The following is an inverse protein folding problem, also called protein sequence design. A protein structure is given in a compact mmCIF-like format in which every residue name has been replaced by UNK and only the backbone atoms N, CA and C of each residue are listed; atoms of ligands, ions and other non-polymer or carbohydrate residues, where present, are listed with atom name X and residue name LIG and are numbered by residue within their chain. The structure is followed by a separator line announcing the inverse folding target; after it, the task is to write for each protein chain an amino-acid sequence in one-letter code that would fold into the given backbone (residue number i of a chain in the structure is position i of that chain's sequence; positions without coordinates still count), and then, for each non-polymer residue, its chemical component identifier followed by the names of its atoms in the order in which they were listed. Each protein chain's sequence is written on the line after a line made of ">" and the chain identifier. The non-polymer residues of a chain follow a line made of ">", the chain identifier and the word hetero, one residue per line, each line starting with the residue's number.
data_IF_705795836307
#
_entry.id   IF_705795836307
#
_cell.length_a   1.000
_cell.length_b   1.000
_cell.length_c   1.000
_cell.angle_alpha   90.00
_cell.angle_beta   90.00
_cell.angle_gamma   90.00
#
_symmetry.space_group_name_H-M   'P 1'
#
loop_
_entity.id
_entity.type
_entity.pdbx_description
1 polymer ?
#
# COMPACT_ATOMS: atom_id res chain seq x y z
N UNK A 1 -8.26 16.91 -7.98
CA UNK A 1 -9.53 17.63 -8.38
C UNK A 1 -10.87 16.65 -7.09
N UNK A 2 -11.36 17.85 -6.79
CA UNK A 2 -12.72 17.53 -6.14
C UNK A 2 -13.40 15.98 -6.81
N UNK A 3 -13.42 15.03 -6.23
CA UNK A 3 -13.78 13.55 -6.07
C UNK A 3 -12.59 12.47 -6.71
N UNK A 4 -11.09 12.69 -6.54
CA UNK A 4 -10.20 11.50 -6.84
C UNK A 4 -10.12 10.91 -5.26
N UNK A 5 -10.37 9.45 -5.60
CA UNK A 5 -9.98 8.69 -4.45
C UNK A 5 -8.98 7.66 -4.31
N UNK A 6 -8.28 7.66 -3.34
CA UNK A 6 -6.76 6.74 -2.96
C UNK A 6 -7.22 5.53 -2.76
N UNK A 7 -7.07 4.19 -3.11
CA UNK A 7 -8.20 3.33 -3.13
C UNK A 7 -6.63 2.40 -2.45
N UNK A 8 -6.31 1.90 -0.85
CA UNK A 8 -5.48 1.11 -0.68
C UNK A 8 -5.45 -0.31 -1.40
N UNK A 9 -4.79 -0.91 -2.34
CA UNK A 9 -4.44 -2.21 -1.95
C UNK A 9 -3.72 -3.19 -1.89
N UNK A 10 -4.41 -4.46 -1.30
CA UNK A 10 -3.33 -5.17 -0.60
C UNK A 10 -3.23 -6.52 -2.23
N UNK A 11 -2.09 -7.04 -1.97
CA UNK A 11 -1.40 -7.67 -3.49
C UNK A 11 -1.35 -8.63 -2.58
N UNK A 12 -1.47 -9.45 -2.14
CA UNK A 12 -0.57 -10.71 -1.12
C UNK A 12 -0.25 -11.43 -2.22
N UNK A 13 1.09 -11.15 -2.59
CA UNK A 13 2.23 -11.72 -3.21
C UNK A 13 2.82 -13.15 -2.41
N UNK A 14 2.27 -14.35 -2.34
CA UNK A 14 2.76 -15.28 -1.84
C UNK A 14 4.23 -15.67 -2.92
N UNK A 15 5.42 -15.19 -2.65
CA UNK A 15 6.55 -15.51 -2.65
C UNK A 15 6.46 -17.38 -2.64
N UNK A 16 6.24 -18.53 -3.20
CA UNK A 16 6.55 -19.26 -2.68
C UNK A 16 8.28 -20.30 -3.01
N UNK A 17 8.92 -19.16 -3.38
CA UNK A 17 10.29 -20.25 -3.67
C UNK A 17 11.00 -20.46 -2.26
N UNK A 18 11.01 -20.09 -1.07
CA UNK A 18 11.58 -20.19 -0.19
C UNK A 18 10.69 -20.29 1.20
N UNK A 19 10.57 -22.18 1.78
CA UNK A 19 9.95 -22.73 2.74
C UNK A 19 9.93 -21.92 4.16
N UNK A 20 10.25 -20.75 4.15
CA UNK A 20 11.04 -20.14 5.61
C UNK A 20 10.86 -18.49 5.69
N UNK A 21 10.65 -18.05 4.35
CA UNK A 21 10.53 -16.81 4.12
C UNK A 21 9.16 -15.97 3.52
N UNK A 22 8.06 -16.34 4.56
CA UNK A 22 6.50 -15.68 4.07
C UNK A 22 6.72 -14.14 3.78
N UNK A 23 6.65 -13.61 2.49
CA UNK A 23 6.21 -11.94 2.97
C UNK A 23 4.96 -11.53 2.18
N UNK A 24 4.79 -10.43 2.19
CA UNK A 24 3.43 -9.72 1.87
C UNK A 24 3.79 -8.33 0.95
N UNK A 25 2.43 -7.80 0.46
CA UNK A 25 2.84 -6.98 -0.51
C UNK A 25 1.86 -6.28 -0.44
N UNK A 26 2.04 -4.59 0.14
CA UNK A 26 1.30 -3.59 0.24
C UNK A 26 1.81 -2.75 -0.77
N UNK A 27 0.20 -2.01 -1.14
CA UNK A 27 0.51 -1.13 -2.32
C UNK A 27 -0.65 -0.10 -2.08
N UNK A 28 -0.26 1.27 -2.14
CA UNK A 28 -0.89 2.03 -2.01
C UNK A 28 -1.30 2.33 -3.68
N UNK A 29 -2.67 2.80 -4.06
CA UNK A 29 -2.89 3.04 -5.47
C UNK A 29 -4.06 4.05 -5.76
N UNK A 30 -4.02 4.94 -6.67
CA UNK A 30 -4.86 6.06 -6.56
C UNK A 30 -5.61 5.77 -7.55
N UNK A 31 -6.73 5.97 -7.37
CA UNK A 31 -8.30 5.74 -8.82
C UNK A 31 -8.25 7.06 -8.97
N UNK A 32 -8.51 7.79 -10.53
CA UNK A 32 -8.98 8.99 -10.98
C UNK A 32 -10.17 8.69 -11.38
N UNK A 33 -10.76 9.98 -11.95
CA UNK A 33 -12.63 9.79 -12.43
C UNK A 33 -12.71 8.92 -13.60
N UNK A 34 -11.78 8.60 -13.98
CA UNK A 34 -11.75 7.87 -15.25
C UNK A 34 -11.78 6.26 -14.65
N UNK A 35 -11.75 6.03 -13.67
CA UNK A 35 -11.69 4.62 -12.89
C UNK A 35 -9.93 3.87 -13.42
N UNK A 36 -8.79 4.60 -13.80
CA UNK A 36 -7.91 4.58 -14.00
C UNK A 36 -7.03 3.91 -12.76
N UNK A 37 -6.04 3.28 -12.47
CA UNK A 37 -5.16 2.63 -11.25
C UNK A 37 -3.87 3.35 -11.30
N UNK A 38 -3.05 3.83 -10.29
CA UNK A 38 -1.95 4.14 -10.66
C UNK A 38 -1.33 3.67 -9.65
N UNK A 39 0.00 2.77 -9.42
CA UNK A 39 0.32 2.26 -7.76
C UNK A 39 1.18 4.28 -7.59
N UNK A 40 1.07 4.42 -6.33
CA UNK A 40 1.28 5.73 -5.77
C UNK A 40 2.78 5.49 -4.77
N UNK A 41 2.95 3.90 -3.91
CA UNK A 41 3.90 3.88 -3.07
C UNK A 41 3.54 2.14 -2.86
N UNK A 42 4.79 1.21 -2.64
CA UNK A 42 4.86 0.05 -2.38
C UNK A 42 5.33 -0.54 -1.22
N UNK A 43 5.28 -1.24 -0.39
CA UNK A 43 6.43 -2.14 0.69
C UNK A 43 6.17 -4.11 0.51
N UNK A 44 7.31 -4.15 0.69
CA UNK A 44 7.08 -5.69 1.22
C UNK A 44 7.27 -6.22 2.72
N UNK A 45 5.85 -6.62 3.55
CA UNK A 45 6.05 -6.81 5.33
C UNK A 45 6.45 -8.22 5.07
N UNK A 46 6.79 -8.62 6.41
CA UNK A 46 6.90 -10.20 6.93
C UNK A 46 5.51 -10.52 7.08
N UNK A 47 4.60 -9.73 7.86
CA UNK A 47 3.09 -10.13 7.97
C UNK A 47 2.83 -8.91 7.65
N UNK A 48 1.09 -9.21 7.16
CA UNK A 48 0.24 -8.28 7.04
C UNK A 48 -0.18 -7.78 8.69
N UNK A 49 -0.22 -7.17 8.68
CA UNK A 49 -0.71 -7.03 10.13
C UNK A 49 -1.06 -5.52 10.89
N UNK A 50 -1.86 -4.78 11.79
CA UNK A 50 -1.93 -3.16 12.44
C UNK A 50 -1.05 -2.43 12.12
N UNK A 51 0.20 -3.40 12.68
CA UNK A 51 1.39 -2.38 13.03
C UNK A 51 1.92 -1.94 11.46
N UNK A 52 2.14 -2.95 10.81
CA UNK A 52 2.58 -2.70 9.69
C UNK A 52 2.27 -1.87 8.48
N UNK A 53 0.67 -1.57 8.58
CA UNK A 53 -0.16 -0.76 8.11
C UNK A 53 -0.32 0.66 9.05
N UNK A 54 0.27 0.45 9.72
CA UNK A 54 0.01 1.89 10.45
C UNK A 54 1.05 2.51 10.35
N UNK A 55 2.31 1.55 10.19
CA UNK A 55 3.87 2.27 10.20
C UNK A 55 4.04 2.50 8.21
N UNK A 56 3.42 1.63 7.58
CA UNK A 56 3.69 2.49 6.21
C UNK A 56 2.09 3.44 5.91
N UNK A 57 1.19 3.38 6.69
CA UNK A 57 0.42 4.67 6.26
C UNK A 57 0.78 5.87 7.05
N UNK A 58 1.63 6.30 7.81
CA UNK A 58 2.64 6.95 8.78
C UNK A 58 3.37 7.60 8.05
N UNK A 59 4.05 6.68 6.98
CA UNK A 59 5.62 7.15 6.04
C UNK A 59 4.87 7.46 4.39
N UNK A 60 3.66 7.68 4.45
CA UNK A 60 2.84 7.17 2.81
C UNK A 60 1.98 8.97 3.50
N UNK A 61 1.85 8.90 4.37
CA UNK A 61 1.39 10.46 5.17
C UNK A 61 2.27 11.58 5.36
N UNK A 62 2.65 11.45 5.97
CA UNK A 62 4.61 12.08 5.52
C UNK A 62 5.20 12.57 4.52
N UNK A 63 4.87 11.71 3.22
CA UNK A 63 5.52 11.92 2.10
C UNK A 63 4.79 12.27 0.94
N UNK A 64 3.57 12.46 1.45
CA UNK A 64 2.03 13.00 0.48
C UNK A 64 1.89 14.62 1.33
N UNK A 65 2.35 14.70 2.41
CA UNK A 65 2.38 15.80 3.17
C UNK A 65 0.98 16.14 3.92
N UNK A 66 0.31 15.57 3.73
CA UNK A 66 -1.06 14.90 4.73
C UNK A 66 -1.21 14.92 6.26
N UNK A 67 -0.51 15.42 7.09
CA UNK A 67 0.20 15.96 8.36
C UNK A 67 -0.47 16.82 8.41
N UNK A 68 -1.48 17.23 9.54
CA UNK A 68 -1.75 18.32 9.80
C UNK A 68 -1.04 19.68 10.47
#
# INVERSE_FOLDING_TARGET
>A
MPGSTIKMVVQRVKVDSLPHFKSEFLTAVRRDANNQMFPIAWVVVEVECTDSWAWFLSLLSTDLGLED
#
